data_IF_692225780945
#
_entry.id   IF_692225780945
#
_cell.length_a   1.000
_cell.length_b   1.000
_cell.length_c   1.000
_cell.angle_alpha   90.00
_cell.angle_beta   90.00
_cell.angle_gamma   90.00
#
_symmetry.space_group_name_H-M   'P 1'
#
loop_
_entity.id
_entity.type
_entity.pdbx_description
1 polymer ?
#
# COMPACT_ATOMS: atom_id res chain seq x y z
N UNK A 1 3.65 -8.38 12.48
CA UNK A 1 4.77 -8.57 12.30
C UNK A 1 5.30 -6.80 12.56
N UNK A 2 6.18 -6.99 13.05
CA UNK A 2 7.34 -4.96 13.40
C UNK A 2 7.89 -5.00 12.05
N UNK A 3 7.34 -3.79 12.37
CA UNK A 3 8.14 -2.98 10.42
C UNK A 3 9.76 -2.45 11.09
N UNK A 4 10.47 -3.37 11.12
CA UNK A 4 11.96 -3.40 10.91
C UNK A 4 12.45 -2.24 9.68
N UNK A 5 13.68 -1.28 10.05
CA UNK A 5 14.03 -0.57 9.06
C UNK A 5 15.32 -0.55 9.09
N UNK A 6 16.38 -0.07 8.40
CA UNK A 6 17.86 -0.58 8.18
C UNK A 6 18.84 -0.21 9.46
N UNK A 7 18.40 0.71 10.43
CA UNK A 7 19.02 0.30 12.02
C UNK A 7 17.93 -0.17 12.83
N UNK A 8 18.23 -1.35 13.43
CA UNK A 8 17.98 -2.41 14.20
C UNK A 8 17.76 -1.49 15.57
N UNK A 9 17.99 -0.47 15.73
CA UNK A 9 18.31 0.13 16.85
C UNK A 9 17.03 1.56 17.20
N UNK A 10 16.29 1.56 16.07
CA UNK A 10 15.23 1.98 16.27
C UNK A 10 13.46 1.13 15.96
N UNK A 11 13.54 1.01 17.25
CA UNK A 11 11.90 0.67 17.16
C UNK A 11 10.64 1.52 16.42
N UNK A 12 10.44 1.46 15.45
CA UNK A 12 9.33 2.34 14.87
C UNK A 12 7.70 1.84 15.77
N UNK A 13 7.11 2.78 16.12
CA UNK A 13 5.98 2.60 16.82
C UNK A 13 4.76 2.27 15.93
N UNK A 14 4.35 1.72 15.95
CA UNK A 14 2.85 1.61 14.71
C UNK A 14 2.04 2.88 14.46
N UNK A 15 1.65 3.12 13.57
CA UNK A 15 0.59 4.08 13.40
C UNK A 15 -0.66 3.40 13.95
N UNK A 16 -1.34 4.33 14.84
CA UNK A 16 -2.39 4.22 15.56
C UNK A 16 -3.32 3.02 14.63
N UNK A 17 -4.46 3.13 15.05
CA UNK A 17 -5.63 1.76 14.42
C UNK A 17 -6.04 2.66 13.27
N UNK A 18 -6.48 3.81 13.89
CA UNK A 18 -7.67 4.68 13.47
C UNK A 18 -6.91 5.07 11.79
N UNK A 19 -5.51 4.79 11.98
CA UNK A 19 -4.91 5.84 10.53
C UNK A 19 -4.94 4.50 9.70
N UNK A 20 -4.16 3.28 10.56
CA UNK A 20 -3.37 2.25 9.27
C UNK A 20 -4.66 1.35 9.08
N UNK A 21 -5.67 1.34 9.67
CA UNK A 21 -7.26 0.98 9.01
C UNK A 21 -7.38 1.83 7.29
N UNK A 22 -7.44 2.19 7.22
CA UNK A 22 -7.38 3.00 5.87
C UNK A 22 -5.94 2.71 5.00
N UNK A 23 -4.64 2.25 5.24
CA UNK A 23 -3.45 1.78 4.63
C UNK A 23 -3.91 0.43 3.45
N UNK A 24 -5.13 0.42 2.59
CA UNK A 24 -5.36 -0.48 2.14
C UNK A 24 -4.43 -0.27 0.34
N UNK A 25 -4.29 -1.02 0.14
CA UNK A 25 -3.51 -1.70 -1.30
C UNK A 25 -4.42 -2.60 -2.23
N UNK A 26 -4.87 -2.13 -3.29
CA UNK A 26 -5.35 -2.91 -4.66
C UNK A 26 -4.64 -3.73 -4.99
N UNK A 27 -4.51 -4.59 -5.01
CA UNK A 27 -3.63 -5.75 -6.02
C UNK A 27 -4.22 -6.13 -7.27
N UNK A 28 -3.19 -6.28 -8.10
CA UNK A 28 -3.24 -6.42 -9.46
C UNK A 28 -2.51 -7.62 -9.56
N UNK A 29 -2.69 -8.54 -10.89
CA UNK A 29 -2.50 -9.50 -11.47
C UNK A 29 -0.30 -9.17 -11.90
N UNK A 30 -0.41 -7.37 -12.03
CA UNK A 30 0.87 -7.45 -12.29
C UNK A 30 1.60 -7.14 -11.10
N UNK A 31 1.85 -7.28 -10.03
CA UNK A 31 2.31 -6.66 -8.95
C UNK A 31 3.73 -7.35 -8.47
N UNK A 32 4.66 -7.18 -8.32
CA UNK A 32 5.78 -8.03 -8.28
C UNK A 32 6.14 -8.05 -6.86
N UNK A 33 7.06 -9.14 -6.22
CA UNK A 33 6.71 -9.90 -5.03
C UNK A 33 7.50 -8.86 -4.50
N UNK A 34 8.54 -7.72 -4.78
CA UNK A 34 9.21 -6.56 -4.11
C UNK A 34 8.44 -5.53 -3.61
N UNK A 35 7.24 -5.91 -4.82
CA UNK A 35 6.15 -4.73 -3.92
C UNK A 35 4.93 -4.63 -3.19
N UNK A 36 5.43 -6.44 -3.01
CA UNK A 36 3.88 -7.35 -1.76
C UNK A 36 4.83 -6.97 -0.01
N UNK A 37 6.18 -7.26 -0.58
CA UNK A 37 7.01 -7.17 0.69
C UNK A 37 7.60 -5.82 1.33
N UNK A 38 7.22 -4.61 0.38
CA UNK A 38 7.44 -3.36 0.63
C UNK A 38 6.09 -2.92 1.18
N UNK A 39 4.86 -3.37 0.98
CA UNK A 39 3.75 -2.97 1.34
C UNK A 39 3.90 -3.60 2.62
N UNK A 40 4.05 -4.88 2.88
CA UNK A 40 3.80 -5.55 4.29
C UNK A 40 4.62 -4.60 5.11
N UNK A 41 5.71 -4.75 4.60
CA UNK A 41 6.93 -3.61 5.43
C UNK A 41 6.15 -2.20 6.27
N UNK A 42 5.57 -1.34 5.05
CA UNK A 42 4.90 -0.28 5.60
C UNK A 42 3.74 -0.47 6.10
N UNK A 43 3.47 -1.25 6.72
CA UNK A 43 1.81 -1.54 7.13
C UNK A 43 0.71 -1.52 6.36
N UNK A 44 0.90 -1.23 5.04
CA UNK A 44 -0.23 -1.97 4.23
C UNK A 44 -0.96 -3.27 4.35
N UNK A 45 -2.19 -3.19 3.75
CA UNK A 45 -3.30 -4.59 3.51
C UNK A 45 -3.53 -4.80 2.43
N UNK A 46 -3.30 -5.90 2.09
CA UNK A 46 -3.31 -5.87 0.37
C UNK A 46 -5.08 -6.51 0.82
N UNK A 47 -6.09 -5.82 -0.52
CA UNK A 47 -7.43 -5.92 -0.75
C UNK A 47 -7.64 -6.20 -1.96
N UNK A 48 -8.27 -7.47 -2.48
CA UNK A 48 -8.94 -7.37 -3.71
C UNK A 48 -10.07 -7.16 -4.23
N UNK A 49 -11.12 -6.79 -3.28
CA UNK A 49 -12.53 -6.14 -3.59
C UNK A 49 -13.07 -4.79 -2.64
N UNK A 50 -12.50 -3.98 -2.31
CA UNK A 50 -12.89 -3.14 -1.23
C UNK A 50 -12.39 -1.84 -2.81
N UNK A 51 -13.21 -0.86 -2.29
CA UNK A 51 -12.82 0.47 -3.35
C UNK A 51 -11.88 1.42 -2.28
N UNK A 52 -11.93 0.99 -1.03
CA UNK A 52 -11.02 2.62 -0.17
C UNK A 52 -9.92 1.99 -0.06
N UNK A 53 -9.12 1.80 -1.15
CA UNK A 53 -7.45 1.93 -1.55
C UNK A 53 -7.26 2.79 -1.51
N UNK A 54 -5.62 3.01 -1.50
CA UNK A 54 -4.98 4.14 -1.34
C UNK A 54 -4.16 4.19 -2.67
N UNK A 55 -3.56 2.90 -3.39
CA UNK A 55 -3.23 2.58 -4.43
C UNK A 55 -3.19 1.47 -5.02
N UNK A 56 -2.91 1.41 -6.40
CA UNK A 56 -2.29 0.00 -6.70
C UNK A 56 -1.03 0.10 -7.58
N UNK A 57 -0.78 -1.29 -8.24
CA UNK A 57 0.81 -1.39 -9.20
C UNK A 57 -0.16 -1.45 -10.14
N UNK A 58 0.70 -0.87 -11.40
CA UNK A 58 -0.35 -1.20 -12.40
C UNK A 58 0.77 -0.54 -13.81
N UNK A 59 0.50 -0.58 -14.91
CA UNK A 59 1.22 0.03 -15.96
C UNK A 59 0.59 1.17 -16.09
N UNK A 60 1.76 2.32 -16.10
CA UNK A 60 1.35 3.81 -16.95
C UNK A 60 -0.04 3.91 -16.75
N UNK A 61 -0.52 4.81 -15.75
CA UNK A 61 -2.00 5.35 -16.53
C UNK A 61 -2.34 6.15 -17.62
N UNK A 62 -2.54 5.33 -18.35
CA UNK A 62 -2.72 6.39 -19.90
C UNK A 62 -4.22 7.61 -19.35
N UNK A 63 -3.60 8.66 -20.34
CA UNK A 63 -4.02 10.06 -19.84
C UNK A 63 -6.01 9.67 -19.49
N UNK A 64 -6.44 9.10 -20.22
CA UNK A 64 -8.03 8.71 -20.19
C UNK A 64 -8.38 8.58 -18.57
N UNK A 65 -7.69 7.32 -18.02
CA UNK A 65 -7.61 6.48 -16.89
C UNK A 65 -7.70 7.72 -15.25
N UNK A 66 -6.41 8.88 -16.03
CA UNK A 66 -7.06 9.79 -14.73
C UNK A 66 -7.95 10.62 -14.90
N UNK A 67 -8.68 10.82 -15.68
CA UNK A 67 -10.05 11.91 -15.81
C UNK A 67 -11.26 11.03 -14.95
N UNK A 68 -10.78 10.00 -14.66
CA UNK A 68 -11.70 9.22 -13.69
C UNK A 68 -10.83 9.09 -12.22
N UNK A 69 -10.47 9.73 -12.05
CA UNK A 69 -9.70 10.28 -10.50
C UNK A 69 -10.01 11.37 -10.12
N UNK A 70 -11.14 12.01 -9.56
CA UNK A 70 -11.51 12.44 -8.75
C UNK A 70 -11.09 13.13 -7.59
N UNK A 71 -9.91 14.63 -7.44
CA UNK A 71 -9.65 14.86 -5.75
C UNK A 71 -10.90 14.84 -4.92
#
# INVERSE_FOLDING_TARGET
MRTVYFDDLISVEQLPWEVRKYLKWRITSVTPNVVKHCLARSGFRITKRNHDWLGCWGKHMKSQGFKASRE
#
